data_IF_697524208943
#
_entry.id   IF_697524208943
#
_cell.length_a   1.000
_cell.length_b   1.000
_cell.length_c   1.000
_cell.angle_alpha   90.00
_cell.angle_beta   90.00
_cell.angle_gamma   90.00
#
_symmetry.space_group_name_H-M   'P 1'
#
loop_
_entity.id
_entity.type
_entity.pdbx_description
1 polymer ?
#
# COMPACT_ATOMS: atom_id res chain seq x y z
N UNK A 1 34.41 15.70 -17.97
CA UNK A 1 34.91 16.05 -19.39
C UNK A 1 33.39 15.90 -19.80
N UNK A 2 32.62 17.20 -20.77
CA UNK A 2 31.11 17.34 -21.08
C UNK A 2 30.74 16.22 -22.53
N UNK A 3 30.11 15.58 -22.33
CA UNK A 3 29.68 14.95 -23.54
C UNK A 3 28.59 15.10 -24.04
N UNK A 4 28.22 15.72 -25.05
CA UNK A 4 27.65 16.88 -25.83
C UNK A 4 26.37 15.71 -26.57
N UNK A 5 24.71 16.42 -26.07
CA UNK A 5 23.71 16.52 -26.81
C UNK A 5 23.94 16.96 -28.27
N UNK A 6 23.74 15.39 -29.28
CA UNK A 6 22.78 16.15 -30.53
C UNK A 6 21.50 15.45 -31.04
N UNK A 7 20.38 16.51 -31.16
CA UNK A 7 18.92 16.40 -31.54
C UNK A 7 19.23 16.52 -33.04
N UNK A 8 18.59 15.23 -33.65
CA UNK A 8 18.32 15.74 -35.26
C UNK A 8 17.06 15.11 -35.62
N UNK A 9 15.96 16.55 -36.13
CA UNK A 9 14.75 16.37 -36.79
C UNK A 9 15.41 16.47 -38.37
N UNK A 10 14.44 15.42 -38.35
CA UNK A 10 13.96 15.27 -40.32
C UNK A 10 12.69 15.73 -40.44
N UNK A 11 11.61 16.54 -40.68
CA UNK A 11 10.64 16.18 -41.28
C UNK A 11 10.63 16.00 -42.79
N UNK A 12 9.54 14.88 -43.23
CA UNK A 12 9.39 15.51 -44.69
C UNK A 12 7.85 15.06 -45.18
N UNK A 13 7.60 15.66 -45.90
CA UNK A 13 5.99 15.91 -46.17
C UNK A 13 6.03 15.39 -47.25
N UNK A 14 5.43 14.70 -48.11
CA UNK A 14 5.11 14.08 -49.40
C UNK A 14 3.68 14.22 -49.68
N UNK A 15 3.09 15.37 -50.83
CA UNK A 15 1.77 15.78 -50.67
C UNK A 15 1.24 15.17 -51.93
N UNK A 16 0.76 14.52 -52.57
CA UNK A 16 0.18 13.92 -53.63
C UNK A 16 -1.29 14.21 -53.86
N UNK A 17 -1.78 15.26 -54.85
CA UNK A 17 -3.18 15.48 -55.33
C UNK A 17 -3.34 15.45 -56.55
N UNK A 18 -4.30 14.44 -56.99
CA UNK A 18 -5.24 13.65 -58.41
C UNK A 18 -6.66 13.70 -58.53
N UNK A 19 -6.98 15.10 -58.61
CA UNK A 19 -8.51 15.77 -59.79
C UNK A 19 -9.56 14.71 -59.89
N UNK A 20 -10.64 15.30 -59.44
CA UNK A 20 -11.73 14.72 -60.11
C UNK A 20 -12.06 14.93 -61.62
N UNK A 21 -13.39 13.71 -61.67
CA UNK A 21 -14.48 13.88 -62.55
C UNK A 21 -15.29 12.41 -62.21
N UNK A 22 -16.54 12.59 -62.72
CA UNK A 22 -17.75 13.10 -62.69
C UNK A 22 -18.94 12.10 -62.84
N UNK A 23 -20.32 12.99 -62.24
CA UNK A 23 -21.51 12.45 -62.83
C UNK A 23 -21.86 11.35 -63.29
N UNK A 24 -23.09 11.02 -62.42
CA UNK A 24 -24.91 10.61 -62.79
C UNK A 24 -25.21 9.95 -63.42
N UNK A 25 -26.40 8.68 -62.80
CA UNK A 25 -27.28 8.37 -63.45
C UNK A 25 -27.65 6.67 -63.21
N UNK A 26 -29.25 6.29 -62.37
CA UNK A 26 -29.64 5.68 -62.82
C UNK A 26 -29.95 4.00 -62.35
N UNK A 27 -30.81 3.73 -61.14
CA UNK A 27 -31.60 2.43 -60.90
C UNK A 27 -31.90 1.63 -61.44
N UNK A 28 -30.92 0.35 -60.15
CA UNK A 28 -32.00 -0.59 -60.36
C UNK A 28 -31.40 -1.90 -58.63
N UNK A 29 -32.88 -2.10 -58.27
CA UNK A 29 -32.54 -3.03 -56.97
C UNK A 29 -32.08 -4.30 -57.09
N UNK A 30 -31.31 -4.68 -56.69
CA UNK A 30 -30.88 -6.41 -56.33
C UNK A 30 -30.33 -6.49 -55.21
N UNK A 31 -30.76 -6.53 -53.81
CA UNK A 31 -30.03 -6.55 -52.67
C UNK A 31 -29.64 -7.90 -52.72
N UNK A 32 -28.14 -8.41 -52.49
CA UNK A 32 -27.36 -9.76 -52.03
C UNK A 32 -27.91 -9.95 -50.55
N UNK A 33 -27.96 -11.06 -50.64
CA UNK A 33 -28.34 -11.43 -49.15
C UNK A 33 -27.09 -11.49 -48.05
N UNK A 34 -27.98 -11.78 -46.95
CA UNK A 34 -27.13 -11.31 -45.89
C UNK A 34 -25.87 -12.45 -45.72
N UNK A 35 -24.88 -11.52 -45.80
CA UNK A 35 -23.61 -12.35 -45.26
C UNK A 35 -23.46 -12.64 -44.23
N UNK A 36 -23.96 -14.60 -43.92
CA UNK A 36 -23.40 -15.13 -42.81
C UNK A 36 -21.95 -14.75 -42.25
N UNK A 37 -21.45 -13.51 -41.30
CA UNK A 37 -20.39 -14.13 -40.92
C UNK A 37 -20.44 -15.49 -40.28
N UNK A 38 -19.23 -16.38 -40.35
CA UNK A 38 -19.04 -17.23 -39.72
C UNK A 38 -17.63 -16.49 -38.68
N UNK A 39 -18.77 -16.01 -37.69
CA UNK A 39 -17.70 -15.48 -36.64
C UNK A 39 -16.94 -17.27 -36.51
N UNK A 40 -15.44 -17.31 -36.38
CA UNK A 40 -14.78 -18.33 -35.60
C UNK A 40 -15.01 -18.23 -34.57
N UNK A 41 -15.10 -19.16 -33.84
CA UNK A 41 -15.23 -19.44 -32.22
C UNK A 41 -13.91 -18.72 -31.48
N UNK A 42 -14.10 -18.03 -30.89
CA UNK A 42 -12.94 -16.99 -30.26
C UNK A 42 -12.79 -17.85 -29.34
N UNK A 43 -11.36 -18.16 -29.14
CA UNK A 43 -10.60 -19.41 -27.36
C UNK A 43 -10.05 -18.28 -27.09
N UNK A 44 -11.00 -18.25 -25.79
CA UNK A 44 -10.97 -17.65 -24.33
C UNK A 44 -10.05 -18.76 -23.63
N UNK A 45 -8.66 -17.75 -22.86
CA UNK A 45 -7.98 -18.14 -22.45
C UNK A 45 -8.51 -18.29 -20.51
N UNK A 46 -8.12 -19.09 -19.88
CA UNK A 46 -8.13 -18.98 -17.99
C UNK A 46 -7.34 -17.64 -17.26
N UNK A 47 -7.87 -16.49 -16.80
CA UNK A 47 -6.84 -15.57 -16.34
C UNK A 47 -6.33 -16.16 -15.11
N UNK A 48 -5.21 -15.66 -14.82
CA UNK A 48 -4.60 -16.40 -13.45
C UNK A 48 -5.19 -15.59 -12.60
N UNK A 49 -5.61 -16.66 -11.42
CA UNK A 49 -6.26 -16.02 -9.66
C UNK A 49 -4.74 -15.57 -9.42
N UNK A 50 -5.13 -14.06 -9.15
CA UNK A 50 -4.06 -12.76 -8.50
C UNK A 50 -5.29 -12.13 -7.00
N UNK A 51 -6.13 -12.73 -6.30
CA UNK A 51 -6.80 -12.54 -5.31
C UNK A 51 -5.98 -12.27 -3.99
N UNK A 52 -5.79 -11.50 -3.64
CA UNK A 52 -4.93 -11.18 -2.55
C UNK A 52 -3.68 -10.77 -2.65
N UNK A 53 -3.00 -10.80 -3.88
CA UNK A 53 -1.75 -10.01 -4.08
C UNK A 53 -1.71 -8.39 -3.99
N UNK A 54 -0.84 -8.18 -3.81
CA UNK A 54 -0.22 -6.30 -3.98
C UNK A 54 -0.61 -6.23 -5.29
N UNK A 55 -1.12 -4.80 -5.42
CA UNK A 55 -1.29 -4.51 -6.78
C UNK A 55 -0.11 -4.83 -7.88
N UNK A 56 0.84 -4.41 -7.85
CA UNK A 56 2.13 -4.65 -8.42
C UNK A 56 2.25 -5.45 -8.81
N UNK A 57 2.31 -6.89 -7.70
CA UNK A 57 2.53 -8.33 -8.31
C UNK A 57 1.36 -8.86 -9.12
N UNK A 58 0.40 -8.49 -8.58
CA UNK A 58 -0.92 -8.80 -9.27
C UNK A 58 -0.69 -8.54 -11.02
N UNK A 59 -0.59 -7.14 -11.27
CA UNK A 59 -0.09 -6.67 -12.47
C UNK A 59 0.76 -7.07 -13.57
N UNK A 60 2.21 -7.29 -12.97
CA UNK A 60 3.00 -7.93 -13.55
C UNK A 60 2.69 -9.58 -13.69
N UNK A 61 2.21 -10.00 -12.67
CA UNK A 61 1.63 -11.66 -12.88
C UNK A 61 0.74 -11.95 -14.49
N UNK A 62 -0.49 -10.50 -14.85
CA UNK A 62 -1.48 -10.33 -15.66
C UNK A 62 -0.45 -10.18 -17.14
N UNK A 63 0.30 -9.30 -16.79
CA UNK A 63 1.29 -8.53 -18.21
C UNK A 63 2.11 -9.61 -18.34
N UNK A 64 2.66 -10.59 -17.59
CA UNK A 64 3.58 -11.56 -17.97
C UNK A 64 2.41 -13.21 -18.89
N UNK A 65 1.61 -12.99 -18.51
CA UNK A 65 0.53 -14.02 -19.02
C UNK A 65 -0.39 -13.25 -20.08
N UNK A 66 -0.06 -12.00 -20.74
CA UNK A 66 -0.17 -11.45 -22.08
C UNK A 66 -1.80 -10.93 -21.78
N UNK A 67 -1.84 -10.60 -20.83
CA UNK A 67 -2.68 -9.59 -20.67
C UNK A 67 -2.62 -7.94 -20.73
N UNK A 68 -3.39 -7.16 -20.52
CA UNK A 68 -3.33 -5.62 -20.09
C UNK A 68 -3.93 -5.12 -19.00
N UNK A 69 -3.57 -4.47 -18.10
CA UNK A 69 -4.08 -4.39 -16.47
C UNK A 69 -4.67 -3.24 -16.71
N UNK A 70 -5.88 -2.60 -15.59
CA UNK A 70 -6.81 -1.74 -15.40
C UNK A 70 -6.54 -1.72 -13.91
N UNK A 71 -6.06 -0.94 -12.75
CA UNK A 71 -7.10 -1.06 -11.56
C UNK A 71 -7.39 -0.27 -11.24
N UNK A 72 -8.43 -0.59 -10.62
CA UNK A 72 -9.90 0.28 -9.91
C UNK A 72 -9.85 0.42 -8.45
N UNK A 73 -9.17 1.61 -8.18
CA UNK A 73 -9.42 1.82 -6.58
C UNK A 73 -10.77 2.05 -6.02
N UNK A 74 -11.78 2.36 -6.57
CA UNK A 74 -13.36 3.19 -6.47
C UNK A 74 -12.77 4.60 -6.96
N UNK A 75 -13.54 5.06 -5.53
CA UNK A 75 -12.97 6.42 -5.77
C UNK A 75 -11.64 7.23 -5.28
N UNK A 76 -10.64 6.30 -4.99
CA UNK A 76 -9.51 6.67 -4.60
C UNK A 76 -8.36 6.55 -5.67
N UNK A 77 -7.69 7.50 -6.15
CA UNK A 77 -6.56 7.32 -7.33
C UNK A 77 -5.49 6.36 -6.67
N UNK A 78 -5.13 5.55 -7.57
CA UNK A 78 -3.76 4.38 -7.55
C UNK A 78 -2.65 4.71 -7.91
N UNK A 79 -1.77 6.02 -6.69
CA UNK A 79 -0.88 6.42 -7.26
C UNK A 79 0.40 5.07 -7.12
N UNK A 80 0.49 3.71 -6.17
CA UNK A 80 1.41 3.10 -6.04
C UNK A 80 0.77 1.79 -5.87
N UNK A 81 0.31 0.74 -6.78
CA UNK A 81 -0.45 -0.34 -6.97
C UNK A 81 0.13 -0.95 -6.00
N UNK A 82 1.66 -1.30 -5.02
CA UNK A 82 1.68 -2.38 -4.13
C UNK A 82 1.33 -1.97 -2.83
N UNK A 83 0.60 -0.81 -2.73
CA UNK A 83 -0.24 -0.24 -1.53
C UNK A 83 -1.79 -0.81 -1.31
N UNK A 84 -2.04 -1.78 -2.38
CA UNK A 84 -3.20 -1.72 -2.86
C UNK A 84 -3.27 -3.88 -2.81
N UNK A 85 -4.68 -4.08 -2.40
CA UNK A 85 -4.03 -5.72 -2.32
C UNK A 85 -5.50 -6.18 -3.46
N UNK A 86 -5.46 -6.43 -3.98
CA UNK A 86 -7.06 -7.18 -4.93
C UNK A 86 -7.79 -8.13 -4.31
N UNK A 87 -8.85 -7.30 -4.46
CA UNK A 87 -10.11 -7.80 -4.04
C UNK A 87 -10.92 -8.94 -5.01
N UNK A 88 -10.71 -8.54 -6.16
CA UNK A 88 -11.35 -9.34 -7.24
C UNK A 88 -10.94 -8.71 -8.88
N UNK A 89 -11.10 -9.30 -9.69
CA UNK A 89 -10.66 -8.91 -11.22
C UNK A 89 -11.80 -9.95 -11.77
N UNK A 90 -12.06 -9.49 -12.94
CA UNK A 90 -12.64 -9.38 -14.23
C UNK A 90 -12.52 -8.95 -15.54
N UNK A 91 -12.27 -9.80 -16.77
CA UNK A 91 -13.20 -11.19 -16.33
C UNK A 91 -12.22 -12.04 -16.28
N UNK A 92 -12.80 -13.28 -15.66
CA UNK A 92 -11.89 -14.42 -15.23
C UNK A 92 -11.83 -15.25 -16.73
N UNK A 93 -11.83 -14.79 -17.76
CA UNK A 93 -11.50 -16.16 -18.87
C UNK A 93 -11.80 -14.95 -19.82
N UNK A 94 -10.73 -14.76 -21.34
CA UNK A 94 -10.30 -13.88 -21.83
C UNK A 94 -9.22 -14.27 -22.86
N UNK A 95 -9.99 -13.23 -24.10
CA UNK A 95 -8.97 -13.48 -25.42
C UNK A 95 -7.65 -13.11 -24.91
N UNK A 96 -6.20 -13.38 -25.28
CA UNK A 96 -4.95 -12.83 -25.44
C UNK A 96 -5.01 -11.28 -25.60
N UNK A 97 -4.19 -10.38 -24.93
CA UNK A 97 -4.05 -9.45 -24.98
C UNK A 97 -5.45 -8.54 -24.13
N UNK A 98 -6.25 -9.25 -24.09
CA UNK A 98 -7.69 -8.67 -23.46
C UNK A 98 -7.44 -7.83 -22.06
N UNK A 99 -7.92 -6.74 -22.18
CA UNK A 99 -8.17 -6.09 -20.62
C UNK A 99 -8.62 -6.54 -19.39
N UNK A 100 -7.95 -6.73 -18.29
CA UNK A 100 -8.20 -7.23 -17.39
C UNK A 100 -8.60 -5.92 -16.08
N UNK A 101 -9.33 -6.01 -15.16
CA UNK A 101 -9.76 -5.11 -14.10
C UNK A 101 -9.69 -5.59 -13.02
N UNK A 102 -8.36 -4.74 -12.12
CA UNK A 102 -8.26 -5.85 -10.64
C UNK A 102 -9.19 -4.33 -9.81
N UNK A 103 -10.14 -5.23 -9.32
CA UNK A 103 -11.17 -4.25 -7.81
C UNK A 103 -9.90 -4.38 -6.76
N UNK A 104 -9.56 -2.87 -6.20
CA UNK A 104 -8.29 -3.20 -5.43
C UNK A 104 -8.91 -2.67 -3.69
N UNK A 105 -8.31 -3.03 -2.62
CA UNK A 105 -8.73 -2.34 -1.33
C UNK A 105 -7.48 -1.63 -1.03
N UNK A 106 -7.05 -0.17 -0.18
CA UNK A 106 -6.04 -0.07 0.52
C UNK A 106 -5.64 -0.95 1.46
N UNK A 107 -4.23 -1.43 1.16
CA UNK A 107 -3.94 -2.40 1.84
C UNK A 107 -3.64 -1.12 3.63
N UNK A 108 -4.65 -1.96 4.39
CA UNK A 108 -4.40 -1.02 5.79
C UNK A 108 -2.88 -0.66 6.09
N UNK A 109 -1.80 0.24 5.72
CA UNK A 109 -0.27 0.71 6.25
C UNK A 109 -1.00 -0.26 7.71
N UNK A 110 -0.17 -1.06 8.39
CA UNK A 110 -0.47 -0.77 9.76
C UNK A 110 0.76 0.41 9.93
N UNK A 111 0.09 1.03 11.20
CA UNK A 111 0.78 2.33 11.50
C UNK A 111 2.70 1.85 11.56
N UNK A 112 3.33 3.12 11.75
CA UNK A 112 4.43 2.43 11.45
C UNK A 112 4.89 1.75 12.74
N UNK A 113 5.29 0.54 12.72
CA UNK A 113 5.35 -0.10 13.71
C UNK A 113 4.57 -0.68 14.50
N UNK A 114 3.16 -1.96 14.59
CA UNK A 114 2.37 -1.95 15.07
C UNK A 114 2.12 -3.30 16.20
N UNK A 115 1.85 -3.93 17.42
CA UNK A 115 1.76 -5.28 17.48
C UNK A 115 0.65 -5.65 16.26
N UNK A 116 0.47 -6.79 16.40
CA UNK A 116 -0.35 -8.04 15.39
C UNK A 116 -1.83 -7.04 16.12
N UNK A 117 -2.07 -6.81 17.10
CA UNK A 117 -3.36 -6.38 18.27
C UNK A 117 -3.58 -4.71 17.59
N UNK A 118 -2.90 -4.00 16.77
CA UNK A 118 -2.87 -2.97 16.43
C UNK A 118 -2.15 -1.89 17.42
N UNK A 119 -1.50 -2.11 18.35
CA UNK A 119 -0.89 -1.57 19.67
C UNK A 119 -0.10 -0.61 18.74
N UNK A 120 0.34 0.76 18.80
CA UNK A 120 1.16 1.54 18.26
C UNK A 120 2.44 2.02 19.33
N UNK A 121 3.61 2.65 19.22
CA UNK A 121 4.36 2.81 19.98
C UNK A 121 4.05 4.27 20.63
N UNK A 122 3.35 5.00 20.40
CA UNK A 122 2.70 5.86 20.90
C UNK A 122 2.08 5.90 21.68
N UNK A 123 0.82 4.90 21.71
CA UNK A 123 0.17 4.27 22.80
C UNK A 123 0.51 3.76 23.79
N UNK A 124 1.63 2.33 23.20
CA UNK A 124 2.02 2.13 23.87
C UNK A 124 3.47 2.40 25.31
N UNK A 125 3.71 3.29 24.57
CA UNK A 125 4.35 4.88 25.48
C UNK A 125 3.69 5.60 26.52
N UNK A 126 2.40 5.75 25.85
CA UNK A 126 1.99 6.57 26.72
C UNK A 126 1.06 5.75 28.17
N UNK A 127 0.81 4.36 27.99
CA UNK A 127 0.68 3.91 28.53
C UNK A 127 1.44 3.05 30.01
N UNK A 128 2.97 3.25 29.09
CA UNK A 128 4.06 2.78 30.19
C UNK A 128 4.26 4.53 31.13
N UNK A 129 3.83 5.58 30.39
CA UNK A 129 3.63 6.64 31.14
C UNK A 129 3.22 6.99 32.47
N UNK A 130 1.93 6.18 32.36
CA UNK A 130 0.74 6.39 33.05
C UNK A 130 1.42 5.60 34.46
N UNK A 131 1.60 4.31 33.86
CA UNK A 131 2.14 3.48 34.60
C UNK A 131 3.29 3.92 35.93
N UNK A 132 4.10 4.33 34.94
CA UNK A 132 5.80 5.25 35.48
C UNK A 132 5.14 6.44 36.66
N UNK A 133 3.78 7.16 35.89
CA UNK A 133 3.85 8.13 37.35
C UNK A 133 2.48 7.98 38.56
N UNK A 134 2.14 5.73 38.25
CA UNK A 134 1.10 5.77 39.12
C UNK A 134 2.26 4.98 40.23
N UNK A 135 3.10 4.24 39.54
CA UNK A 135 4.36 3.30 40.75
C UNK A 135 4.97 4.55 41.36
N UNK A 136 4.85 5.90 41.01
CA UNK A 136 5.97 7.13 41.41
C UNK A 136 5.45 8.25 42.09
N UNK A 137 4.20 7.94 42.73
CA UNK A 137 3.08 9.26 42.90
C UNK A 137 3.64 10.50 43.89
N UNK A 138 4.96 10.49 43.65
CA UNK A 138 5.80 11.98 44.17
C UNK A 138 6.03 12.49 43.63
N UNK A 139 6.41 11.82 42.01
CA UNK A 139 7.27 12.87 41.08
C UNK A 139 7.97 11.64 40.14
N UNK A 140 7.58 11.50 38.92
CA UNK A 140 8.55 10.74 38.14
C UNK A 140 9.19 11.68 36.66
N UNK A 141 9.99 12.21 36.49
CA UNK A 141 10.04 12.93 34.92
C UNK A 141 11.02 12.47 34.46
N UNK A 142 10.47 11.71 33.22
CA UNK A 142 10.40 10.78 32.48
C UNK A 142 11.42 11.12 30.68
N UNK A 143 13.16 10.70 31.13
CA UNK A 143 13.70 11.48 30.15
C UNK A 143 13.22 11.20 27.97
N UNK A 144 12.34 10.63 27.68
CA UNK A 144 12.21 10.10 26.65
C UNK A 144 12.77 10.45 25.27
N UNK A 145 13.66 11.48 25.26
CA UNK A 145 14.28 12.24 24.07
C UNK A 145 15.63 11.29 24.31
N UNK A 146 16.01 12.11 25.68
CA UNK A 146 17.83 11.89 25.87
C UNK A 146 18.29 10.98 26.82
N UNK A 147 17.37 10.18 27.45
CA UNK A 147 17.33 9.62 28.41
C UNK A 147 16.41 7.48 27.87
N UNK A 148 15.74 7.94 26.92
CA UNK A 148 15.01 6.86 25.97
C UNK A 148 16.48 5.84 25.58
N UNK A 149 16.69 4.47 26.38
CA UNK A 149 17.57 3.33 26.03
C UNK A 149 17.28 2.51 24.95
N UNK A 150 15.70 2.68 25.07
CA UNK A 150 15.17 1.13 23.84
C UNK A 150 14.27 1.72 23.56
N UNK A 151 13.48 1.44 22.40
CA UNK A 151 11.88 1.32 21.69
C UNK A 151 11.98 -0.07 20.89
N UNK A 152 11.29 -1.04 21.15
CA UNK A 152 11.50 -2.29 20.38
C UNK A 152 10.01 -3.03 20.50
N UNK A 153 9.61 -3.36 19.21
CA UNK A 153 8.53 -4.24 18.83
C UNK A 153 8.84 -6.10 18.85
N UNK A 154 8.28 -6.59 20.65
CA UNK A 154 8.59 -7.35 20.19
C UNK A 154 7.74 -8.66 19.65
N UNK A 155 7.77 -8.54 18.06
CA UNK A 155 6.90 -9.22 17.72
C UNK A 155 6.43 -10.35 17.87
N UNK A 156 7.55 -11.22 18.38
CA UNK A 156 7.60 -12.85 18.69
C UNK A 156 6.47 -13.09 20.01
N UNK A 157 6.50 -11.74 21.01
CA UNK A 157 5.39 -11.66 22.30
C UNK A 157 4.33 -10.94 22.09
N UNK A 158 4.22 -10.08 20.95
CA UNK A 158 2.88 -9.15 20.75
C UNK A 158 3.53 -7.89 21.46
N UNK A 159 4.24 -7.16 21.52
CA UNK A 159 4.33 -5.98 22.48
C UNK A 159 5.63 -5.38 22.39
N UNK A 160 5.70 -4.02 22.72
CA UNK A 160 6.05 -3.37 22.91
C UNK A 160 6.91 -3.13 24.15
N UNK A 161 8.38 -2.93 24.65
CA UNK A 161 9.81 -2.79 25.01
C UNK A 161 9.81 -1.39 25.28
N UNK A 162 10.20 -0.83 26.00
CA UNK A 162 10.58 0.72 26.44
C UNK A 162 11.25 0.31 27.37
N UNK A 163 12.80 1.03 27.38
CA UNK A 163 13.73 1.42 28.54
C UNK A 163 14.18 2.79 28.28
N UNK A 164 13.67 3.70 29.50
CA UNK A 164 13.60 4.90 29.96
C UNK A 164 14.45 5.21 31.11
N UNK A 165 15.17 6.24 31.10
CA UNK A 165 15.76 6.77 32.16
C UNK A 165 14.75 7.53 33.40
N UNK A 166 14.87 7.76 34.38
CA UNK A 166 13.47 8.51 34.95
C UNK A 166 14.26 9.19 36.68
N UNK A 167 13.76 10.59 36.54
CA UNK A 167 14.36 11.24 37.91
C UNK A 167 12.83 10.65 38.80
N UNK A 168 13.41 10.54 39.69
CA UNK A 168 12.40 9.86 40.65
C UNK A 168 12.22 10.25 42.54
N UNK A 169 11.23 11.31 42.14
CA UNK A 169 10.84 12.28 43.84
C UNK A 169 10.46 10.83 44.70
N UNK A 170 10.79 11.03 45.93
CA UNK A 170 10.24 10.52 47.37
C UNK A 170 9.79 11.35 48.07
N UNK A 171 8.39 10.84 49.11
CA UNK A 171 7.56 11.33 49.84
C UNK A 171 8.29 12.04 50.57
N UNK A 172 9.95 12.35 51.08
CA UNK A 172 10.44 13.50 51.57
C UNK A 172 11.31 14.58 50.66
N UNK A 173 10.52 14.71 49.31
CA UNK A 173 11.04 16.13 48.06
C UNK A 173 12.33 15.44 47.68
N UNK A 174 13.40 14.64 48.50
CA UNK A 174 14.60 14.23 47.37
C UNK A 174 14.02 13.02 46.33
N UNK A 175 15.58 13.61 45.41
CA UNK A 175 15.19 13.10 44.04
C UNK A 175 16.56 12.40 43.40
N UNK A 176 15.94 10.89 42.84
CA UNK A 176 16.87 10.38 43.05
C UNK A 176 17.00 10.30 41.22
N UNK A 177 18.11 10.78 40.72
CA UNK A 177 18.59 10.74 38.98
C UNK A 177 18.85 9.86 38.59
N UNK A 178 18.74 9.68 37.15
CA UNK A 178 19.12 8.84 36.40
C UNK A 178 18.33 7.27 36.57
N UNK A 179 17.25 6.74 36.98
CA UNK A 179 16.39 5.51 37.49
C UNK A 179 16.24 4.93 36.09
N UNK A 180 16.46 3.66 36.21
CA UNK A 180 16.53 3.36 34.65
C UNK A 180 14.72 2.51 34.89
N UNK A 181 14.52 2.39 34.32
CA UNK A 181 12.83 1.66 34.21
C UNK A 181 12.38 1.41 32.72
N UNK A 182 11.93 0.52 32.54
CA UNK A 182 12.16 -0.86 31.93
C UNK A 182 10.18 -1.19 31.88
N UNK A 183 9.53 -1.70 30.63
CA UNK A 183 8.47 -1.55 30.54
C UNK A 183 7.73 -2.32 29.40
N UNK A 184 6.78 -3.10 29.74
CA UNK A 184 6.39 -3.81 28.53
C UNK A 184 5.26 -3.79 28.25
N UNK A 185 4.40 -3.58 26.87
CA UNK A 185 3.17 -2.92 26.77
C UNK A 185 2.66 -4.15 25.61
N UNK A 186 1.35 -4.38 26.24
CA UNK A 186 0.44 -5.52 24.99
C UNK A 186 -1.08 -4.84 24.88
N UNK A 187 -1.38 -5.43 23.82
CA UNK A 187 -3.14 -4.99 23.90
C UNK A 187 -3.02 -3.82 22.58
N UNK A 188 -4.57 -3.30 23.05
CA UNK A 188 -4.68 -2.35 21.87
C UNK A 188 -4.37 -0.75 21.84
N UNK A 189 -4.52 -0.13 21.04
CA UNK A 189 -4.44 1.67 21.40
C UNK A 189 -5.53 1.87 22.51
N UNK A 190 -6.84 1.01 22.11
CA UNK A 190 -8.32 2.00 23.41
C UNK A 190 -7.79 0.67 24.52
N UNK A 191 -6.76 -0.25 24.56
CA UNK A 191 -6.91 -0.98 25.97
C UNK A 191 -5.70 -1.21 26.14
N UNK A 192 -4.33 -0.23 26.14
CA UNK A 192 -3.24 -1.27 26.65
C UNK A 192 -2.92 -1.60 27.87
N UNK A 193 -2.05 -2.55 27.91
CA UNK A 193 -1.99 -3.46 29.08
C UNK A 193 -0.23 -3.65 29.39
N UNK A 194 0.27 -3.11 30.78
CA UNK A 194 0.98 -2.74 31.07
C UNK A 194 1.59 -3.69 32.01
N UNK A 195 2.94 -4.49 31.55
CA UNK A 195 3.38 -5.11 32.59
C UNK A 195 3.85 -4.35 33.98
N UNK A 196 4.21 -5.16 35.46
CA UNK A 196 4.94 -4.65 36.39
C UNK A 196 6.45 -4.13 35.66
N UNK A 197 6.52 -2.96 36.27
CA UNK A 197 7.69 -2.45 35.92
C UNK A 197 8.71 -2.70 36.46
N UNK A 198 9.94 -2.80 35.98
CA UNK A 198 11.36 -3.15 36.08
C UNK A 198 11.69 -1.91 36.65
N UNK A 199 13.05 -1.15 37.76
CA UNK A 199 13.28 -0.52 38.08
C UNK A 199 14.80 -0.92 38.66
N UNK A 200 15.82 0.08 38.40
CA UNK A 200 17.15 0.18 39.01
C UNK A 200 18.17 0.91 38.82
#
# INVERSE_FOLDING_TARGET
>A
MQTTLKLTLAATAALSLAMLTGCSGGTTSAAPEPATETSAPVELSAVPDVTGLDGATAKDTLEEAGFLVAIDGGDEDVLMPSNWTVDAYSPTEAEPRAKITLTVSKTPTPPAEATATGLTATYAQSACTQAIDAEFPFGADQHWILGKLAEELQADTDRWFFKVTVDVTNASGATQHDVNVECYVSGTNDAPSVEPLVYY
#
